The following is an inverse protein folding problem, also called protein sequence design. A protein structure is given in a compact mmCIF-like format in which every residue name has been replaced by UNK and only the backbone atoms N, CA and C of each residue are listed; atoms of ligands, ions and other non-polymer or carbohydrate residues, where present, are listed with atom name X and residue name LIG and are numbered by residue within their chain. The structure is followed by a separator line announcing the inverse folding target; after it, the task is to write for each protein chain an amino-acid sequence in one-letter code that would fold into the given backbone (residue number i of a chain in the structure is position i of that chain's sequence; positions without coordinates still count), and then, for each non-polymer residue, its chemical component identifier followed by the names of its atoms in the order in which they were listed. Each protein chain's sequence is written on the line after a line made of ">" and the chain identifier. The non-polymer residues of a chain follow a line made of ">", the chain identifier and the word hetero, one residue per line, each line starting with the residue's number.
data_IF_033183257934
#
_entry.id   IF_033183257934
#
_cell.length_a   1.000
_cell.length_b   1.000
_cell.length_c   1.000
_cell.angle_alpha   90.00
_cell.angle_beta   90.00
_cell.angle_gamma   90.00
#
_symmetry.space_group_name_H-M   'P 1'
#
loop_
_entity.id
_entity.type
_entity.pdbx_description
1 polymer ?
#
# COMPACT_ATOMS: atom_id res chain seq x y z
N UNK A 1 4.02 14.71 18.92
CA UNK A 1 3.53 14.97 18.22
C UNK A 1 2.92 13.89 17.65
N UNK A 2 1.92 13.01 17.84
CA UNK A 2 0.94 11.27 17.71
C UNK A 2 0.71 11.91 16.12
N UNK A 3 1.89 10.96 15.16
CA UNK A 3 1.41 11.10 13.53
C UNK A 3 -0.02 10.41 13.68
N UNK A 4 -0.44 9.24 14.15
CA UNK A 4 -1.60 7.95 14.35
C UNK A 4 -2.71 9.12 14.63
N UNK A 5 -3.72 9.96 14.24
CA UNK A 5 -4.09 11.20 14.75
C UNK A 5 -5.73 9.54 14.54
N UNK A 6 -6.29 9.04 14.85
CA UNK A 6 -7.95 8.26 14.20
C UNK A 6 -8.68 9.12 14.41
N UNK A 7 -8.87 10.84 14.23
CA UNK A 7 -10.01 11.35 14.01
C UNK A 7 -9.42 11.72 11.96
N UNK A 8 -8.24 11.82 11.80
CA UNK A 8 -7.47 11.74 10.19
C UNK A 8 -8.13 10.47 9.64
N UNK A 9 -7.79 9.16 9.93
CA UNK A 9 -8.68 8.45 9.30
C UNK A 9 -9.75 8.26 9.38
N UNK A 10 -10.92 8.55 10.11
CA UNK A 10 -12.01 8.73 10.33
C UNK A 10 -12.76 9.72 9.04
N UNK A 11 -12.08 11.00 8.87
CA UNK A 11 -12.33 11.91 7.86
C UNK A 11 -12.00 11.02 6.88
N UNK A 12 -11.39 10.73 6.39
CA UNK A 12 -10.55 9.99 5.33
C UNK A 12 -11.52 8.69 5.05
N UNK A 13 -12.14 7.89 5.92
CA UNK A 13 -12.65 6.71 5.82
C UNK A 13 -14.39 7.07 5.28
N UNK A 14 -15.17 7.97 6.02
CA UNK A 14 -16.32 8.57 5.98
C UNK A 14 -16.16 9.70 4.61
N UNK A 15 -15.15 10.27 3.97
CA UNK A 15 -15.05 10.61 2.66
C UNK A 15 -14.87 9.67 1.50
N UNK A 16 -14.82 8.82 1.91
CA UNK A 16 -14.29 7.62 0.85
C UNK A 16 -15.73 6.93 1.12
N UNK A 17 -16.47 6.59 1.75
CA UNK A 17 -17.70 6.17 2.06
C UNK A 17 -18.87 6.87 1.37
N UNK A 18 -18.56 7.77 1.93
CA UNK A 18 -19.64 9.37 0.73
C UNK A 18 -19.08 8.98 -0.86
N UNK A 19 -18.28 9.11 -1.13
CA UNK A 19 -17.85 8.43 -2.27
C UNK A 19 -18.72 7.69 -2.90
N UNK A 20 -18.22 6.10 -2.24
CA UNK A 20 -18.73 4.72 -2.80
C UNK A 20 -20.40 5.12 -2.27
N UNK A 21 -21.11 5.51 -1.75
CA UNK A 21 -22.33 5.29 -1.99
C UNK A 21 -22.98 6.73 -3.13
N UNK A 22 -22.14 7.35 -3.28
CA UNK A 22 -22.78 8.21 -4.67
C UNK A 22 -22.47 7.31 -5.92
N UNK A 23 -21.39 6.36 -5.93
CA UNK A 23 -20.89 5.45 -7.05
C UNK A 23 -20.59 4.40 -6.65
N UNK A 24 -21.49 3.13 -6.78
CA UNK A 24 -20.65 2.15 -5.91
C UNK A 24 -19.43 1.22 -6.25
N UNK A 25 -19.16 1.99 -7.77
CA UNK A 25 -18.04 1.69 -8.34
C UNK A 25 -16.76 2.06 -8.37
N UNK A 26 -16.66 3.27 -7.46
CA UNK A 26 -15.43 4.38 -6.94
C UNK A 26 -14.39 3.66 -6.85
N UNK A 27 -14.43 2.98 -6.11
CA UNK A 27 -13.07 1.91 -5.39
C UNK A 27 -12.51 1.62 -6.61
N UNK A 28 -13.39 0.97 -7.55
CA UNK A 28 -12.19 0.40 -8.27
C UNK A 28 -11.96 1.49 -10.39
N UNK A 29 -12.46 2.94 -9.77
CA UNK A 29 -12.01 3.64 -10.38
C UNK A 29 -10.79 4.83 -9.77
N UNK A 30 -10.46 4.33 -8.77
CA UNK A 30 -9.20 5.06 -7.93
C UNK A 30 -8.11 3.81 -8.36
N UNK A 31 -7.13 4.69 -9.53
CA UNK A 31 -5.91 4.07 -8.77
C UNK A 31 -5.31 4.31 -7.88
N UNK A 32 -4.95 2.98 -7.38
CA UNK A 32 -4.37 2.77 -6.08
C UNK A 32 -2.73 2.34 -6.34
N UNK A 33 -1.81 3.49 -5.86
CA UNK A 33 -0.44 2.86 -6.01
C UNK A 33 0.44 3.38 -5.07
N UNK A 34 1.53 2.43 -4.91
CA UNK A 34 2.57 2.16 -3.94
C UNK A 34 3.75 2.33 -4.53
N UNK A 35 4.77 2.15 -3.30
CA UNK A 35 6.19 1.76 -3.92
C UNK A 35 6.77 0.56 -2.65
N UNK A 36 7.18 -0.41 -2.89
CA UNK A 36 7.60 -1.25 -2.41
C UNK A 36 8.66 -2.03 -2.49
N UNK A 37 9.68 -2.17 -1.67
CA UNK A 37 11.87 -2.35 -1.71
C UNK A 37 11.50 -4.36 -1.76
N UNK A 38 12.05 -4.62 -2.83
CA UNK A 38 12.59 -6.13 -3.01
C UNK A 38 13.88 -6.09 -2.57
N UNK A 39 14.83 -6.59 -1.93
CA UNK A 39 15.88 -6.77 -1.32
C UNK A 39 16.98 -8.45 -1.65
N UNK A 40 17.94 -8.43 -1.79
CA UNK A 40 18.26 -10.11 -2.57
C UNK A 40 18.57 -10.94 -1.35
N UNK A 41 18.40 -10.57 0.28
CA UNK A 41 18.20 -11.81 0.92
C UNK A 41 16.23 -12.04 1.22
N UNK A 42 16.26 -13.31 1.13
CA UNK A 42 14.78 -13.87 1.78
C UNK A 42 14.80 -12.92 3.28
N UNK A 43 14.97 -12.55 3.57
CA UNK A 43 14.29 -11.23 5.08
C UNK A 43 13.55 -10.61 4.36
N UNK A 44 12.05 -11.44 4.14
CA UNK A 44 10.82 -10.48 4.15
C UNK A 44 11.07 -8.99 5.37
N UNK A 45 10.98 -8.27 4.61
CA UNK A 45 10.96 -6.95 5.49
C UNK A 45 9.35 -7.08 6.11
N UNK A 46 8.65 -7.52 6.12
CA UNK A 46 7.56 -8.15 6.65
C UNK A 46 7.05 -6.84 7.81
N UNK A 47 6.69 -5.53 7.43
CA UNK A 47 6.15 -4.61 8.10
C UNK A 47 5.35 -5.18 9.23
N UNK A 48 5.34 -6.22 9.72
CA UNK A 48 4.60 -6.58 11.25
C UNK A 48 6.04 -7.62 12.02
N UNK A 49 6.59 -8.00 11.80
CA UNK A 49 7.68 -8.95 12.53
C UNK A 49 8.31 -8.01 13.79
N UNK A 50 7.16 -7.58 14.76
CA UNK A 50 7.68 -6.90 16.13
C UNK A 50 7.97 -7.89 17.06
N UNK A 51 9.45 -8.31 17.12
CA UNK A 51 9.57 -9.33 18.42
C UNK A 51 9.97 -8.71 19.94
N UNK A 52 8.11 -8.92 20.16
CA UNK A 52 7.88 -8.90 21.61
C UNK A 52 8.29 -9.73 22.55
N UNK A 53 9.85 -9.43 23.03
CA UNK A 53 10.57 -10.07 24.04
C UNK A 53 10.50 -9.29 25.24
N UNK A 54 10.33 -9.84 26.57
CA UNK A 54 10.48 -9.31 27.94
C UNK A 54 11.34 -8.82 28.63
N UNK A 55 12.66 -9.17 27.52
CA UNK A 55 13.94 -9.05 27.92
C UNK A 55 14.82 -8.73 26.70
N UNK A 56 15.38 -8.13 26.20
CA UNK A 56 16.34 -7.81 24.91
C UNK A 56 17.10 -9.09 24.78
N UNK A 57 16.83 -9.57 23.44
CA UNK A 57 17.31 -11.50 23.25
C UNK A 57 18.72 -11.15 23.05
N UNK A 58 19.57 -10.17 22.92
CA UNK A 58 20.65 -9.93 22.80
C UNK A 58 21.73 -10.72 21.72
N UNK A 59 20.49 -11.17 20.23
CA UNK A 59 21.00 -11.40 19.69
C UNK A 59 21.23 -10.08 18.30
N UNK A 60 22.97 -9.96 18.40
CA UNK A 60 23.37 -9.04 17.74
C UNK A 60 23.60 -10.00 16.17
N UNK A 61 22.58 -10.05 15.67
CA UNK A 61 22.25 -10.49 13.93
C UNK A 61 22.71 -9.04 13.58
N UNK A 62 24.32 -9.13 13.00
CA UNK A 62 24.74 -8.12 11.61
C UNK A 62 24.04 -8.22 10.98
N UNK A 63 23.18 -7.47 10.32
CA UNK A 63 22.02 -7.13 9.19
C UNK A 63 23.11 -6.48 8.24
N UNK A 64 23.41 -7.12 6.95
CA UNK A 64 24.10 -5.97 5.89
C UNK A 64 22.91 -5.28 5.73
N UNK A 65 23.17 -3.66 5.98
CA UNK A 65 22.00 -2.88 5.63
C UNK A 65 22.08 -2.49 4.46
N UNK A 66 22.95 -2.85 3.54
CA UNK A 66 23.32 -2.39 2.35
C UNK A 66 22.82 -3.57 1.64
N UNK A 67 22.31 -4.35 1.44
CA UNK A 67 22.21 -5.25 0.42
C UNK A 67 21.34 -4.36 -1.20
N UNK A 68 21.88 -5.16 -1.70
CA UNK A 68 21.89 -4.56 -3.48
C UNK A 68 19.64 -5.00 -3.50
N UNK A 69 18.82 -4.07 -4.50
CA UNK A 69 17.64 -4.47 -4.11
C UNK A 69 17.28 -3.85 -5.22
N UNK A 70 15.96 -4.03 -5.55
CA UNK A 70 14.97 -3.23 -6.84
C UNK A 70 13.62 -2.44 -5.82
N UNK A 71 13.55 -1.12 -5.71
CA UNK A 71 12.15 -0.45 -5.34
C UNK A 71 11.42 -0.51 -6.47
N UNK A 72 10.00 -1.30 -6.46
CA UNK A 72 8.92 -1.67 -7.24
C UNK A 72 7.70 -0.60 -7.43
N UNK A 73 7.59 0.57 -8.37
CA UNK A 73 6.33 1.17 -7.93
C UNK A 73 5.11 0.41 -8.63
N UNK A 74 4.37 0.49 -7.96
CA UNK A 74 2.61 -0.24 -8.83
C UNK A 74 1.82 0.52 -8.49
N UNK A 75 0.73 0.57 -9.76
CA UNK A 75 -0.60 1.28 -9.79
C UNK A 75 -1.51 -0.31 -10.25
N UNK A 76 -2.89 0.10 -9.31
CA UNK A 76 -4.16 -1.18 -9.54
C UNK A 76 -5.10 -0.10 -9.94
N UNK A 77 -6.27 -0.53 -10.86
CA UNK A 77 -7.57 -0.38 -10.88
C UNK A 77 -8.20 -1.29 -11.54
N UNK A 78 -9.26 -1.19 -11.11
CA UNK A 78 -10.35 -2.46 -12.12
C UNK A 78 -10.82 -1.93 -12.73
N UNK A 79 -11.38 -0.76 -13.51
CA UNK A 79 -11.96 0.56 -14.17
C UNK A 79 -11.52 1.83 -14.47
N UNK A 80 -11.91 2.27 -15.62
CA UNK A 80 -11.79 3.20 -16.12
C UNK A 80 -11.16 4.40 -14.94
N UNK A 81 -9.86 5.09 -14.47
CA UNK A 81 -9.30 5.84 -13.81
C UNK A 81 -9.90 7.32 -13.79
N UNK A 82 -10.69 7.61 -12.48
CA UNK A 82 -11.24 9.19 -12.36
C UNK A 82 -10.15 9.54 -10.74
N UNK A 83 -9.60 9.13 -10.27
CA UNK A 83 -8.81 9.28 -8.95
C UNK A 83 -7.39 8.74 -8.94
N UNK A 84 -6.63 9.17 -8.31
CA UNK A 84 -5.27 9.05 -7.90
C UNK A 84 -4.77 8.70 -7.15
N UNK A 85 -4.77 8.08 -6.30
CA UNK A 85 -3.73 7.12 -4.78
C UNK A 85 -2.47 7.28 -4.72
N UNK A 86 -1.82 8.60 -3.95
CA UNK A 86 -0.54 8.61 -4.02
C UNK A 86 -0.09 7.93 -2.19
N UNK A 87 0.37 6.39 -2.34
CA UNK A 87 0.94 5.94 -0.77
C UNK A 87 2.34 5.93 -1.01
N UNK A 88 2.76 6.45 0.51
CA UNK A 88 4.01 5.45 0.68
C UNK A 88 5.80 6.01 0.52
N UNK A 89 5.77 7.31 -0.30
CA UNK A 89 7.15 6.92 -0.23
C UNK A 89 7.66 8.68 0.05
N UNK A 90 8.95 9.14 0.59
CA UNK A 90 9.81 10.70 1.06
C UNK A 90 9.45 11.51 -0.68
N UNK A 91 10.07 10.85 -1.94
CA UNK A 91 10.16 11.56 -2.50
C UNK A 91 8.19 12.42 -2.79
N UNK A 92 7.63 11.14 -2.58
CA UNK A 92 6.43 12.10 -3.28
C UNK A 92 6.01 13.18 -2.22
N UNK A 93 6.41 13.93 -1.47
CA UNK A 93 6.02 14.99 -0.77
C UNK A 93 6.85 15.76 -1.24
N UNK A 94 7.54 15.51 -2.30
CA UNK A 94 8.41 17.25 -3.14
C UNK A 94 7.49 18.30 -3.70
N UNK A 95 7.79 19.75 -3.40
CA UNK A 95 6.61 20.37 -3.79
C UNK A 95 6.26 20.41 -5.69
N UNK A 96 7.25 20.05 -6.15
CA UNK A 96 6.85 20.05 -7.54
C UNK A 96 6.49 18.92 -7.96
N UNK A 97 6.26 17.96 -7.24
CA UNK A 97 5.67 16.28 -7.33
C UNK A 97 3.90 17.28 -7.66
N UNK A 98 4.04 17.67 -6.06
CA UNK A 98 2.45 17.97 -5.78
C UNK A 98 1.81 19.04 -6.85
N UNK A 99 2.40 20.05 -7.03
CA UNK A 99 2.30 21.44 -8.37
C UNK A 99 1.89 20.61 -9.41
N UNK A 100 2.40 19.23 -10.07
CA UNK A 100 2.66 18.77 -10.94
C UNK A 100 0.95 17.61 -10.90
N UNK A 101 0.48 17.16 -9.87
CA UNK A 101 -0.62 16.35 -9.73
C UNK A 101 -1.71 17.77 -9.42
N UNK A 102 -1.51 18.74 -9.05
CA UNK A 102 -2.72 19.95 -8.66
C UNK A 102 -2.43 20.03 -10.11
N UNK A 103 -2.03 20.48 -11.17
CA UNK A 103 -2.19 21.12 -12.29
C UNK A 103 -2.66 19.29 -13.39
N UNK A 104 -2.55 18.88 -12.85
CA UNK A 104 -2.88 17.58 -14.01
C UNK A 104 -3.88 16.98 -13.19
N UNK A 105 -3.91 16.63 -12.21
CA UNK A 105 -5.33 15.86 -11.57
C UNK A 105 -5.83 16.63 -10.81
N UNK A 106 -6.62 17.88 -11.11
CA UNK A 106 -6.87 19.16 -10.02
C UNK A 106 -8.16 18.17 -9.30
N UNK A 107 -8.46 18.19 -8.43
CA UNK A 107 -9.34 17.61 -7.37
C UNK A 107 -9.54 15.82 -7.31
N UNK A 108 -8.35 15.68 -8.11
CA UNK A 108 -8.63 13.77 -8.18
C UNK A 108 -7.41 13.40 -7.63
N UNK A 109 -6.34 14.22 -7.58
CA UNK A 109 -5.43 13.16 -6.47
C UNK A 109 -5.33 13.03 -5.15
N UNK A 110 -5.36 11.67 -4.34
CA UNK A 110 -5.51 11.69 -3.37
C UNK A 110 -3.97 11.26 -2.38
N UNK A 111 -3.55 12.09 -1.47
CA UNK A 111 -2.37 11.77 -1.00
C UNK A 111 -1.62 12.74 0.31
N UNK A 112 -0.74 12.92 0.98
CA UNK A 112 0.06 13.40 1.63
C UNK A 112 -0.15 14.76 1.32
N UNK A 113 -0.87 16.21 1.85
CA UNK A 113 -1.43 17.52 1.28
C UNK A 113 -1.69 17.51 -0.09
N UNK A 114 -2.37 16.53 -0.14
CA UNK A 114 -2.96 16.25 -2.04
C UNK A 114 -4.25 17.21 -1.83
N UNK A 115 -5.26 16.95 -2.83
CA UNK A 115 -6.44 17.44 -3.40
C UNK A 115 -7.18 16.68 -2.24
N UNK A 116 -7.45 15.74 -1.71
CA UNK A 116 -7.67 15.04 -0.97
C UNK A 116 -7.00 14.06 -0.17
N UNK A 117 -6.81 14.51 1.38
CA UNK A 117 -5.90 14.33 2.03
C UNK A 117 -5.80 13.05 2.37
N UNK A 118 -4.80 12.26 2.38
CA UNK A 118 -4.48 11.20 2.75
C UNK A 118 -3.87 10.93 4.14
N UNK A 119 -4.65 10.48 5.51
CA UNK A 119 -3.57 10.21 6.37
C UNK A 119 -2.56 9.27 6.30
N UNK A 120 -1.19 9.92 7.16
CA UNK A 120 -0.04 9.48 7.29
C UNK A 120 0.14 7.77 7.77
N UNK A 121 0.87 6.72 7.50
CA UNK A 121 0.73 5.23 7.72
C UNK A 121 -0.53 4.23 7.96
N UNK A 122 -1.40 3.89 6.87
CA UNK A 122 -2.63 3.37 7.13
C UNK A 122 -2.31 2.28 5.72
N UNK A 123 -1.22 0.91 6.04
CA UNK A 123 -0.89 0.68 5.36
C UNK A 123 -2.09 -0.84 5.19
N UNK A 124 -3.45 -0.93 6.46
CA UNK A 124 -4.47 -1.57 6.12
C UNK A 124 -5.70 -1.16 5.37
N UNK A 125 -5.35 -0.26 4.63
CA UNK A 125 -6.76 0.56 3.61
C UNK A 125 -6.64 0.75 2.29
N UNK A 126 -4.85 0.52 1.72
CA UNK A 126 -4.82 0.04 0.26
C UNK A 126 -4.87 -0.97 -0.47
N UNK A 127 -4.92 -1.35 -1.22
CA UNK A 127 -5.06 -2.70 -2.08
C UNK A 127 -3.57 -3.38 -1.93
N UNK A 128 -2.61 -2.14 -2.15
CA UNK A 128 -1.47 -3.04 -2.56
C UNK A 128 -0.64 -3.38 -1.59
N UNK A 129 -0.70 -2.82 -0.20
CA UNK A 129 -0.67 -3.16 1.29
C UNK A 129 -0.66 -4.40 1.74
N UNK A 130 -1.91 -4.57 2.03
CA UNK A 130 -2.71 -5.67 2.83
C UNK A 130 -2.91 -6.95 1.88
N UNK A 131 -2.58 -7.03 0.61
CA UNK A 131 -2.45 -8.06 -1.27
C UNK A 131 -1.14 -8.30 -1.27
N UNK A 132 -1.12 -7.19 -2.62
CA UNK A 132 -0.16 -7.26 -3.71
C UNK A 132 1.49 -7.29 -3.11
N UNK A 133 1.92 -6.64 -2.28
CA UNK A 133 3.32 -6.47 -1.48
C UNK A 133 3.40 -8.26 -0.99
N UNK A 134 2.41 -8.48 0.42
CA UNK A 134 2.10 -9.66 0.96
C UNK A 134 2.84 -10.91 -0.14
N UNK A 135 1.48 -10.61 -1.16
CA UNK A 135 1.64 -11.72 -2.10
C UNK A 135 2.84 -11.95 -3.16
N UNK A 136 3.62 -10.78 -3.60
CA UNK A 136 4.66 -10.71 -4.61
C UNK A 136 5.87 -11.19 -3.66
N UNK A 137 5.75 -10.56 -2.64
CA UNK A 137 6.92 -10.48 -2.03
C UNK A 137 6.94 -11.90 -1.43
N UNK A 138 5.64 -12.80 -1.18
CA UNK A 138 5.89 -14.39 -0.67
C UNK A 138 6.14 -15.50 -2.08
N UNK A 139 5.46 -14.92 -3.49
CA UNK A 139 5.87 -15.63 -4.40
C UNK A 139 7.61 -15.75 -4.58
N UNK A 140 7.91 -14.42 -5.04
CA UNK A 140 8.99 -13.83 -5.42
C UNK A 140 10.30 -14.73 -4.35
N UNK A 141 10.23 -14.47 -3.07
CA UNK A 141 11.48 -15.47 -1.95
C UNK A 141 11.29 -16.51 -2.13
N UNK A 142 9.88 -17.33 -2.13
CA UNK A 142 9.85 -18.57 -2.70
C UNK A 142 10.42 -18.94 -3.83
N UNK A 143 11.30 -18.82 -4.73
CA UNK A 143 11.77 -19.08 -6.03
C UNK A 143 13.30 -18.78 -5.65
N UNK A 144 13.76 -18.03 -4.51
CA UNK A 144 15.04 -17.71 -4.34
C UNK A 144 16.04 -17.37 -5.31
N UNK A 145 15.47 -16.10 -5.66
CA UNK A 145 16.12 -15.33 -7.00
C UNK A 145 17.92 -15.30 -6.29
N UNK A 146 19.05 -15.65 -7.39
CA UNK A 146 20.11 -15.49 -6.71
C UNK A 146 20.81 -14.30 -7.69
N UNK A 147 20.09 -13.12 -8.16
CA UNK A 147 20.63 -12.28 -8.89
C UNK A 147 19.77 -11.33 -9.45
N UNK A 148 20.07 -9.93 -8.86
CA UNK A 148 19.26 -8.99 -9.51
C UNK A 148 18.10 -9.11 -10.63
N UNK A 149 19.00 -9.94 -11.61
CA UNK A 149 18.25 -9.55 -13.19
C UNK A 149 16.98 -11.08 -12.50
N UNK A 150 17.45 -11.65 -11.86
CA UNK A 150 16.24 -13.33 -11.31
C UNK A 150 15.30 -12.63 -11.01
N UNK A 151 15.61 -11.46 -10.04
CA UNK A 151 15.06 -10.99 -9.00
C UNK A 151 13.30 -10.45 -9.85
N UNK A 152 14.26 -9.01 -10.80
CA UNK A 152 13.22 -8.72 -11.52
C UNK A 152 12.41 -9.00 -12.15
N UNK A 153 12.77 -10.36 -12.99
CA UNK A 153 12.05 -11.17 -14.07
C UNK A 153 11.08 -11.68 -12.79
N UNK A 154 11.50 -12.34 -11.89
CA UNK A 154 10.74 -13.28 -10.78
C UNK A 154 9.19 -12.08 -10.60
N UNK A 155 9.86 -10.70 -10.29
CA UNK A 155 8.48 -9.90 -9.74
C UNK A 155 7.45 -9.33 -11.13
N UNK A 156 8.17 -9.65 -12.28
CA UNK A 156 7.24 -9.27 -13.28
C UNK A 156 6.55 -10.44 -14.13
N UNK A 157 7.35 -11.72 -13.90
CA UNK A 157 6.35 -12.84 -14.00
C UNK A 157 5.24 -13.37 -12.95
N UNK A 158 5.60 -13.05 -11.67
CA UNK A 158 5.23 -13.12 -10.89
C UNK A 158 3.51 -11.96 -11.04
N UNK A 159 3.70 -10.59 -11.14
CA UNK A 159 3.19 -9.44 -11.45
C UNK A 159 1.81 -10.14 -12.41
N UNK A 160 2.60 -10.81 -13.59
CA UNK A 160 1.72 -10.87 -14.71
C UNK A 160 0.77 -12.23 -14.94
N UNK A 161 1.08 -12.92 -13.56
CA UNK A 161 0.35 -14.34 -13.13
C UNK A 161 -0.98 -13.98 -11.97
N UNK A 162 -1.14 -12.80 -11.50
CA UNK A 162 -2.56 -11.90 -11.04
C UNK A 162 -3.43 -12.13 -12.18
N UNK A 163 -4.59 -12.62 -11.70
CA UNK A 163 -5.81 -12.65 -12.18
C UNK A 163 -6.53 -11.35 -12.30
N UNK A 164 -6.90 -10.96 -13.57
CA UNK A 164 -8.18 -9.66 -13.17
C UNK A 164 -9.54 -10.19 -11.89
N UNK A 165 -10.03 -11.36 -12.08
CA UNK A 165 -11.27 -11.53 -11.05
C UNK A 165 -10.47 -11.19 -9.64
N UNK A 166 -9.04 -12.05 -9.51
CA UNK A 166 -8.56 -11.58 -7.86
C UNK A 166 -8.10 -9.60 -7.65
N UNK A 167 -7.78 -8.91 -8.85
CA UNK A 167 -7.85 -7.86 -8.94
C UNK A 167 -9.28 -7.02 -8.37
N UNK A 168 -10.32 -7.58 -9.05
CA UNK A 168 -11.66 -7.11 -9.16
C UNK A 168 -12.21 -7.22 -7.24
N UNK A 169 -12.07 -8.54 -6.80
CA UNK A 169 -12.07 -8.72 -5.79
C UNK A 169 -11.38 -8.26 -4.33
N UNK A 170 -10.27 -8.07 -5.05
CA UNK A 170 -9.39 -6.83 -3.86
C UNK A 170 -9.53 -5.56 -3.77
N UNK A 171 -9.92 -4.86 -5.12
CA UNK A 171 -10.32 -3.29 -5.22
C UNK A 171 -11.74 -3.60 -4.53
N UNK A 172 -12.37 -4.59 -4.68
CA UNK A 172 -14.11 -4.52 -3.53
C UNK A 172 -13.79 -4.68 -2.38
N UNK A 173 -12.88 -5.44 -1.44
CA UNK A 173 -12.29 -5.71 -0.23
C UNK A 173 -11.95 -4.73 0.13
N UNK A 174 -11.45 -3.33 -0.31
CA UNK A 174 -10.79 -2.02 -0.13
C UNK A 174 -12.60 -1.25 0.52
N UNK A 175 -13.14 -1.34 0.24
CA UNK A 175 -14.61 -0.74 0.68
C UNK A 175 -14.95 -1.19 2.04
N UNK A 176 -14.34 -2.76 2.03
CA UNK A 176 -15.38 -3.35 3.27
C UNK A 176 -14.65 -2.71 4.32
N UNK A 177 -12.73 -2.78 4.23
CA UNK A 177 -12.04 -2.17 4.95
C UNK A 177 -12.07 -0.66 5.82
N UNK A 178 -12.44 -0.13 4.31
CA UNK A 178 -13.08 1.45 5.05
C UNK A 178 -14.24 1.42 6.08
N UNK A 179 -15.16 0.27 5.78
CA UNK A 179 -16.04 0.50 6.38
C UNK A 179 -15.57 -0.08 7.80
N UNK A 180 -15.00 -1.42 8.06
CA UNK A 180 -14.43 -1.66 9.23
C UNK A 180 -13.46 -0.95 10.06
N UNK A 181 -12.44 0.08 9.16
CA UNK A 181 -11.64 1.13 9.52
C UNK A 181 -13.37 1.98 10.66
N UNK A 182 -14.21 2.70 9.74
CA UNK A 182 -15.21 3.02 10.56
C UNK A 182 -16.09 2.67 11.43
N UNK A 183 -16.40 1.62 11.42
CA UNK A 183 -16.93 0.87 12.60
C UNK A 183 -15.97 0.53 13.67
N UNK A 184 -14.45 0.47 13.82
CA UNK A 184 -13.60 0.57 15.06
C UNK A 184 -12.99 2.12 15.01
N UNK A 185 -14.03 2.96 14.73
CA UNK A 185 -13.73 4.83 15.12
C UNK A 185 -12.32 5.27 14.77
N UNK A 186 -11.49 4.59 13.53
CA UNK A 186 -10.31 5.25 13.34
C UNK A 186 -9.24 3.94 13.71
N UNK A 187 -9.29 3.20 14.81
CA UNK A 187 -8.94 2.16 15.10
C UNK A 187 -8.21 1.27 13.99
N UNK A 188 -7.44 0.54 14.43
CA UNK A 188 -6.60 -0.90 13.62
C UNK A 188 -7.91 -2.38 13.84
N UNK A 189 -7.91 -3.14 12.81
CA UNK A 189 -8.81 -3.81 12.81
C UNK A 189 -7.85 -4.88 11.93
N UNK A 190 -8.31 -6.26 12.88
CA UNK A 190 -7.61 -7.40 12.23
C UNK A 190 -8.73 -8.17 10.88
N UNK A 191 -7.74 -8.62 10.14
CA UNK A 191 -8.48 -9.34 8.80
C UNK A 191 -9.41 -10.59 9.44
N UNK A 192 -10.59 -10.72 8.70
CA UNK A 192 -11.60 -11.10 9.02
C UNK A 192 -11.30 -12.47 8.07
N UNK A 193 -11.07 -13.78 8.07
CA UNK A 193 -11.32 -14.71 6.98
C UNK A 193 -12.18 -14.33 5.85
#
# INVERSE_FOLDING_TARGET
>A
MNEDDPDQRLEYCKWFEDMVREDEEFAGKVIWSDVAQFKMNSTVNCHNCVDLAPVNPHVHGGKEVNLPGVNVQSGLSSRDERFYLQHGALPHYHRDVRAYLDNTLPGRWIGRRGAIEYPPWFPDLTPLDFYLWGTLKDEVYRQKPATLNTLQETIEVSCAAIKLDTLTAIVRSAVWRHQRCLAADGGHFEHVQ
#
